data_IF_447446883541
#
_entry.id   IF_447446883541
#
_cell.length_a   1.000
_cell.length_b   1.000
_cell.length_c   1.000
_cell.angle_alpha   90.00
_cell.angle_beta   90.00
_cell.angle_gamma   90.00
#
_symmetry.space_group_name_H-M   'P 1'
#
loop_
_entity.id
_entity.type
_entity.pdbx_description
1 polymer ?
#
# COMPACT_ATOMS: atom_id res chain seq x y z
N UNK A 1 28.07 -6.66 18.18
CA UNK A 1 27.83 -4.83 17.27
C UNK A 1 26.43 -4.48 17.68
N UNK A 2 26.15 -3.70 18.36
CA UNK A 2 24.92 -3.00 18.49
C UNK A 2 24.31 -2.47 17.20
N UNK A 3 23.37 -3.44 16.71
CA UNK A 3 22.26 -3.12 15.57
C UNK A 3 22.31 -1.75 15.34
N UNK A 4 22.14 -0.18 14.56
CA UNK A 4 22.15 0.83 14.39
C UNK A 4 20.28 0.60 14.26
N UNK A 5 19.88 1.77 15.28
CA UNK A 5 18.12 1.87 15.06
C UNK A 5 17.92 2.59 13.78
N UNK A 6 17.04 1.75 13.15
CA UNK A 6 16.28 1.87 11.67
C UNK A 6 15.24 3.35 11.94
N UNK A 7 15.61 4.06 11.01
CA UNK A 7 14.18 5.11 11.14
C UNK A 7 13.77 5.58 10.13
N UNK A 8 11.95 5.76 10.11
CA UNK A 8 11.84 6.01 8.67
C UNK A 8 11.02 7.34 8.47
N UNK A 9 11.58 8.56 8.27
CA UNK A 9 11.09 9.77 7.96
C UNK A 9 10.30 9.86 7.07
N UNK A 10 8.81 10.52 7.13
CA UNK A 10 7.90 10.69 6.07
C UNK A 10 7.22 12.14 6.08
N UNK A 11 7.30 12.71 5.32
CA UNK A 11 7.12 14.14 4.66
C UNK A 11 7.05 14.16 3.05
N UNK A 12 6.07 15.52 2.85
CA UNK A 12 6.09 15.76 1.39
C UNK A 12 7.15 16.48 1.61
N UNK A 13 7.63 17.42 2.53
CA UNK A 13 8.32 18.39 2.63
C UNK A 13 10.15 17.34 2.69
N UNK A 14 10.76 17.64 1.36
CA UNK A 14 12.02 16.67 1.45
C UNK A 14 13.23 17.81 1.89
N UNK A 15 12.80 19.66 2.38
CA UNK A 15 14.46 19.64 3.36
C UNK A 15 13.54 19.47 4.73
N UNK A 16 12.62 18.96 5.49
CA UNK A 16 12.43 18.41 6.52
C UNK A 16 12.71 17.35 6.39
N UNK A 17 12.44 16.24 5.63
CA UNK A 17 13.07 15.29 5.39
C UNK A 17 14.57 14.86 5.40
N UNK A 18 15.22 15.57 4.89
CA UNK A 18 16.43 15.56 4.38
C UNK A 18 17.27 16.47 5.75
N UNK A 19 16.78 17.50 6.55
CA UNK A 19 17.39 18.09 7.75
C UNK A 19 16.88 17.15 8.71
N UNK A 20 16.00 16.30 9.04
CA UNK A 20 15.99 15.22 9.81
C UNK A 20 17.07 14.10 9.70
N UNK A 21 16.72 13.49 8.34
CA UNK A 21 18.17 12.56 8.30
C UNK A 21 19.52 12.94 8.27
N UNK A 22 19.77 14.11 8.47
CA UNK A 22 21.09 14.28 8.25
C UNK A 22 21.83 14.41 9.90
N UNK A 23 20.81 15.17 10.63
CA UNK A 23 20.96 15.36 12.20
C UNK A 23 20.77 13.83 12.77
N UNK A 24 20.14 12.58 12.53
CA UNK A 24 20.34 11.67 12.82
C UNK A 24 20.87 10.69 12.74
N UNK A 25 21.70 10.60 11.08
CA UNK A 25 22.37 10.14 10.66
C UNK A 25 24.14 10.79 11.29
N UNK A 26 23.88 12.04 12.07
CA UNK A 26 25.00 12.29 12.72
C UNK A 26 25.10 11.39 14.22
N UNK A 27 24.14 11.11 14.48
CA UNK A 27 24.00 10.02 15.95
C UNK A 27 24.00 8.56 15.62
N UNK A 28 24.46 8.54 14.29
CA UNK A 28 25.02 7.07 13.97
C UNK A 28 23.61 6.46 13.94
N UNK A 29 22.77 6.56 13.32
CA UNK A 29 21.38 6.29 13.48
C UNK A 29 21.00 5.61 11.66
N UNK A 30 20.21 4.49 11.34
CA UNK A 30 20.55 4.73 9.86
C UNK A 30 18.73 5.06 9.60
N UNK A 31 18.64 6.15 8.16
CA UNK A 31 17.42 6.69 8.25
C UNK A 31 17.19 6.70 6.92
N UNK A 32 15.92 6.00 6.26
CA UNK A 32 15.03 5.90 5.36
C UNK A 32 14.39 7.34 5.26
N UNK A 33 13.83 7.80 4.11
CA UNK A 33 12.96 9.18 3.86
C UNK A 33 11.61 8.71 3.48
N UNK A 34 10.77 8.92 3.22
CA UNK A 34 9.33 9.16 2.18
C UNK A 34 8.89 10.02 2.03
N UNK A 35 8.31 10.93 0.70
CA UNK A 35 7.72 11.95 0.13
C UNK A 35 6.39 12.01 0.23
N UNK A 36 5.37 10.47 0.55
CA UNK A 36 4.22 10.64 0.58
C UNK A 36 4.43 8.96 1.74
N UNK A 37 2.35 8.94 1.96
CA UNK A 37 1.78 7.90 2.58
C UNK A 37 2.46 6.25 1.91
N UNK A 38 2.40 6.58 1.11
CA UNK A 38 2.13 5.25 -0.20
C UNK A 38 3.72 4.61 -0.35
N UNK A 39 4.63 5.62 -0.06
CA UNK A 39 6.09 5.16 -0.07
C UNK A 39 6.44 4.87 1.57
N UNK A 40 5.86 5.38 2.21
CA UNK A 40 6.01 5.03 3.44
C UNK A 40 5.58 3.87 4.54
N UNK A 41 4.39 3.49 3.63
CA UNK A 41 3.91 2.11 3.53
C UNK A 41 5.15 0.96 2.87
N UNK A 42 5.07 1.11 2.03
CA UNK A 42 6.07 0.07 0.87
C UNK A 42 7.76 0.26 1.64
N UNK A 43 8.42 0.97 2.02
CA UNK A 43 9.35 0.94 2.57
C UNK A 43 9.23 0.69 4.14
N UNK A 44 8.34 0.76 5.07
CA UNK A 44 8.32 0.42 6.29
C UNK A 44 7.89 -1.27 6.36
N UNK A 45 7.28 -1.89 4.92
CA UNK A 45 7.04 -3.31 4.64
C UNK A 45 8.93 -4.02 4.59
N UNK A 46 9.09 -3.20 3.62
CA UNK A 46 10.08 -3.78 3.16
C UNK A 46 11.28 -3.83 3.76
N UNK A 47 11.77 -2.41 4.55
CA UNK A 47 12.97 -1.99 5.78
C UNK A 47 12.85 -2.40 7.07
N UNK A 48 11.38 -2.44 7.53
CA UNK A 48 10.83 -2.63 9.09
C UNK A 48 12.32 -1.91 9.80
N UNK A 49 11.50 0.03 9.61
CA UNK A 49 12.09 0.25 10.80
C UNK A 49 12.22 0.00 12.18
N UNK A 50 12.93 0.38 12.88
CA UNK A 50 12.64 0.58 14.93
C UNK A 50 11.32 1.72 14.70
N UNK A 51 11.11 2.25 14.42
CA UNK A 51 10.59 3.84 14.49
C UNK A 51 10.20 4.67 12.86
N UNK A 52 9.05 4.99 12.71
CA UNK A 52 8.61 5.52 12.23
C UNK A 52 8.06 7.30 12.41
N UNK A 53 8.46 8.61 12.11
CA UNK A 53 8.56 9.39 11.69
C UNK A 53 7.63 10.33 11.12
N UNK A 54 6.31 10.48 11.33
CA UNK A 54 5.07 10.12 10.38
C UNK A 54 4.42 12.01 10.09
N UNK A 55 4.59 12.69 9.02
CA UNK A 55 3.99 13.94 9.16
C UNK A 55 2.36 13.51 8.81
N UNK A 56 1.32 14.59 9.61
CA UNK A 56 -0.12 13.76 9.26
C UNK A 56 -0.37 14.54 8.28
N UNK A 57 -0.26 15.57 7.30
CA UNK A 57 -0.79 16.02 6.38
C UNK A 57 0.08 15.73 4.98
N UNK A 58 -0.07 14.52 4.25
CA UNK A 58 0.90 14.15 3.24
C UNK A 58 -0.41 13.89 2.02
N UNK A 59 0.30 14.06 0.83
CA UNK A 59 -0.36 13.86 -0.10
C UNK A 59 -0.94 12.50 -0.07
N UNK A 60 -2.53 12.32 -1.42
CA UNK A 60 -2.94 10.86 -1.19
C UNK A 60 -3.41 10.38 -0.49
N UNK A 61 -2.70 10.07 1.04
CA UNK A 61 -2.80 9.31 2.19
C UNK A 61 -2.32 9.72 3.00
N UNK A 62 -2.88 10.65 4.26
CA UNK A 62 -2.44 11.12 5.30
C UNK A 62 -1.89 10.27 6.14
N UNK A 63 -1.03 10.82 7.02
CA UNK A 63 -0.10 10.20 7.98
C UNK A 63 -1.58 9.30 9.17
N UNK A 64 -2.35 9.42 9.73
CA UNK A 64 -3.76 8.73 10.48
C UNK A 64 -4.11 7.73 9.53
N UNK A 65 -3.87 7.77 8.05
CA UNK A 65 -4.64 6.41 7.62
C UNK A 65 -3.31 5.60 7.07
N UNK A 66 -1.89 6.24 7.32
CA UNK A 66 -0.61 5.86 7.31
C UNK A 66 -0.68 4.84 8.37
N UNK A 67 -0.69 4.98 9.57
CA UNK A 67 -0.62 4.81 10.83
C UNK A 67 -1.33 3.38 10.81
N UNK A 68 -2.42 3.57 10.43
CA UNK A 68 -3.79 2.69 10.87
C UNK A 68 -3.18 1.69 9.60
N UNK A 69 -3.13 1.87 8.61
CA UNK A 69 -2.42 0.73 7.86
C UNK A 69 -1.34 0.03 8.89
N UNK A 70 -0.25 0.44 9.12
CA UNK A 70 0.62 -0.22 9.65
C UNK A 70 0.28 -0.81 11.05
N UNK A 71 -0.26 -0.10 11.94
CA UNK A 71 -1.32 -0.88 13.07
C UNK A 71 -1.77 -2.15 12.73
N UNK A 72 -2.69 -2.34 11.60
CA UNK A 72 -3.42 -3.37 11.09
C UNK A 72 -2.36 -4.64 11.02
N UNK A 73 -1.36 -4.45 9.85
CA UNK A 73 -1.02 -5.55 9.66
C UNK A 73 0.23 -6.05 10.72
N UNK A 74 0.11 -7.70 11.01
CA UNK A 74 0.78 -7.88 12.10
C UNK A 74 2.11 -7.56 12.04
N UNK A 75 2.86 -7.58 10.66
CA UNK A 75 4.36 -7.81 10.43
C UNK A 75 4.22 -5.96 10.70
N UNK A 76 4.01 -4.88 10.80
CA UNK A 76 3.95 -3.73 10.90
C UNK A 76 3.56 -2.84 12.54
N UNK A 77 2.60 -4.05 13.31
CA UNK A 77 1.77 -3.54 14.20
C UNK A 77 2.65 -2.87 15.08
N UNK A 78 3.45 -3.45 15.87
CA UNK A 78 4.70 -3.20 16.59
C UNK A 78 5.66 -2.35 16.28
N UNK A 79 5.66 -1.85 15.04
CA UNK A 79 6.50 -0.55 15.03
C UNK A 79 5.73 0.75 15.39
N UNK A 80 7.24 1.51 16.16
CA UNK A 80 6.16 2.93 16.95
C UNK A 80 6.44 3.66 16.22
N UNK A 81 5.58 4.72 16.28
CA UNK A 81 4.76 5.86 15.30
C UNK A 81 4.71 7.16 16.58
N UNK A 82 5.90 7.75 15.65
CA UNK A 82 5.79 9.32 16.41
C UNK A 82 5.21 10.15 15.51
N UNK A 83 3.73 11.02 15.61
CA UNK A 83 3.57 11.92 14.50
C UNK A 83 4.10 13.41 14.66
N UNK A 84 4.39 13.88 13.50
CA UNK A 84 4.81 15.36 13.25
C UNK A 84 3.54 16.03 12.94
N UNK A 85 3.02 17.27 13.94
CA UNK A 85 2.22 17.69 13.63
C UNK A 85 2.04 19.32 13.32
N UNK A 86 1.31 19.79 12.85
CA UNK A 86 1.06 21.81 12.68
C UNK A 86 0.19 21.84 13.91
N UNK A 87 0.45 22.86 14.73
CA UNK A 87 -0.16 22.98 16.06
C UNK A 87 -2.01 23.62 15.45
N UNK A 88 -2.55 23.32 16.13
CA UNK A 88 -4.04 23.56 16.41
C UNK A 88 -5.21 22.59 16.09
N UNK A 89 -5.32 21.34 16.65
CA UNK A 89 -6.09 20.74 16.89
C UNK A 89 -5.79 19.26 18.17
N UNK A 90 -6.61 20.23 18.74
CA UNK A 90 -6.74 18.76 20.15
C UNK A 90 -7.72 17.42 19.66
N UNK A 91 -8.49 18.01 18.53
CA UNK A 91 -8.69 16.53 17.63
C UNK A 91 -7.77 15.83 17.14
N UNK A 92 -6.33 16.55 17.02
CA UNK A 92 -5.23 15.70 16.26
C UNK A 92 -4.64 14.55 17.01
N UNK A 93 -4.49 15.19 18.85
CA UNK A 93 -3.81 14.59 19.36
C UNK A 93 -4.58 13.48 19.89
N UNK A 94 -5.66 14.00 20.06
CA UNK A 94 -6.77 12.79 20.88
C UNK A 94 -6.85 11.18 19.47
N UNK A 95 -6.96 12.07 18.41
CA UNK A 95 -7.14 11.04 17.26
C UNK A 95 -5.82 10.14 16.91
N UNK A 96 -4.72 10.53 16.75
CA UNK A 96 -3.20 9.84 17.54
C UNK A 96 -3.07 8.40 18.60
N UNK A 97 -3.97 9.27 19.49
CA UNK A 97 -3.74 8.13 20.71
C UNK A 97 -4.84 7.48 20.51
N UNK A 98 -6.05 7.34 19.95
CA UNK A 98 -6.87 6.04 19.20
C UNK A 98 -6.12 5.30 18.27
N UNK A 99 -5.26 5.80 17.54
CA UNK A 99 -5.01 5.06 16.68
C UNK A 99 -3.70 4.15 17.09
N UNK A 100 -3.25 4.57 18.25
CA UNK A 100 -2.20 3.63 18.86
C UNK A 100 -0.53 4.09 18.57
N UNK A 101 -0.69 5.23 18.15
CA UNK A 101 0.59 6.62 17.98
C UNK A 101 1.49 6.50 19.59
N UNK A 102 2.92 6.30 19.52
CA UNK A 102 3.37 5.72 20.53
C UNK A 102 3.79 7.65 21.19
N UNK A 103 3.86 8.75 20.56
CA UNK A 103 4.11 9.92 20.73
C UNK A 103 3.53 10.74 19.73
N UNK A 104 3.69 12.13 20.19
CA UNK A 104 3.47 13.39 18.47
C UNK A 104 4.53 14.28 19.43
N UNK A 105 4.74 15.24 18.05
CA UNK A 105 5.89 16.10 18.08
C UNK A 105 5.19 17.19 17.23
N UNK A 106 4.84 18.64 17.47
CA UNK A 106 4.69 19.75 17.01
C UNK A 106 5.88 20.22 16.20
N UNK A 107 5.31 20.90 15.11
CA UNK A 107 5.81 21.86 13.92
C UNK A 107 5.12 23.00 14.31
N UNK A 108 6.31 24.25 14.34
CA UNK A 108 7.74 23.68 14.11
C UNK A 108 8.39 23.10 15.58
N UNK A 109 9.09 21.70 15.55
CA UNK A 109 9.59 21.26 16.91
C UNK A 109 11.18 21.98 17.51
N UNK A 110 11.95 21.29 18.60
CA UNK A 110 13.01 21.67 18.78
C UNK A 110 13.82 20.12 18.85
N UNK A 111 14.88 20.26 18.23
CA UNK A 111 15.88 19.25 17.66
C UNK A 111 15.73 18.10 18.77
N UNK A 112 16.09 18.57 20.16
CA UNK A 112 16.73 18.20 21.30
C UNK A 112 15.87 17.30 21.78
N UNK A 113 14.22 18.02 21.56
CA UNK A 113 12.81 17.18 22.34
C UNK A 113 12.20 16.15 20.94
N UNK A 114 12.51 16.56 19.74
CA UNK A 114 12.38 15.64 18.85
C UNK A 114 13.66 13.97 19.29
N UNK A 115 15.05 14.36 19.38
CA UNK A 115 15.63 13.62 19.74
C UNK A 115 15.44 12.35 20.85
N UNK A 116 15.29 13.31 22.21
CA UNK A 116 14.68 13.29 23.34
C UNK A 116 13.33 12.21 23.44
N UNK A 117 12.74 12.51 22.03
CA UNK A 117 11.26 11.73 22.04
C UNK A 117 11.33 10.22 21.53
N UNK A 118 12.49 10.26 20.79
CA UNK A 118 13.07 9.03 19.77
C UNK A 118 13.42 7.74 20.54
N UNK A 119 14.25 8.57 21.29
CA UNK A 119 15.03 7.73 22.21
C UNK A 119 14.19 7.35 23.20
N UNK A 120 13.36 7.70 23.89
CA UNK A 120 12.23 7.61 24.73
C UNK A 120 11.31 6.13 24.14
N UNK A 121 10.67 6.58 22.88
CA UNK A 121 9.88 5.34 22.00
C UNK A 121 10.71 4.09 22.00
N UNK A 122 12.26 4.24 21.17
CA UNK A 122 13.35 3.60 20.85
C UNK A 122 13.51 2.49 22.01
N UNK A 123 13.61 3.24 23.23
CA UNK A 123 14.01 2.08 24.77
C UNK A 123 12.39 1.42 24.57
N UNK A 124 11.05 2.10 24.81
CA UNK A 124 9.96 1.50 25.10
C UNK A 124 9.64 0.58 24.15
N UNK A 125 10.47 0.63 23.18
CA UNK A 125 10.06 -0.87 22.06
C UNK A 125 11.09 -2.10 22.29
N UNK A 126 12.56 -1.52 22.73
CA UNK A 126 13.08 -2.63 23.07
C UNK A 126 12.76 -3.07 24.20
N UNK A 127 12.07 -2.99 25.53
CA UNK A 127 12.19 -3.11 27.03
C UNK A 127 11.20 -4.99 26.38
N UNK A 128 11.42 -5.21 27.45
CA UNK A 128 10.46 -7.33 27.20
C UNK A 128 8.62 -6.24 27.46
N UNK A 129 8.04 -6.87 27.09
CA UNK A 129 6.84 -6.63 27.57
C UNK A 129 6.63 -6.34 28.91
N UNK A 130 5.97 -5.60 29.80
CA UNK A 130 5.27 -4.99 30.81
C UNK A 130 4.06 -5.90 30.17
N UNK A 131 3.38 -6.59 31.35
CA UNK A 131 2.12 -6.84 31.65
C UNK A 131 1.05 -5.61 30.71
N UNK A 132 0.02 -5.04 29.94
CA UNK A 132 -0.30 -3.71 29.47
C UNK A 132 -0.49 -3.72 30.72
N UNK A 133 -0.44 -2.07 30.88
CA UNK A 133 -1.16 -1.67 32.21
C UNK A 133 -2.74 -1.82 31.05
N UNK A 134 -3.83 -1.90 32.13
CA UNK A 134 -5.28 -1.83 31.61
C UNK A 134 -5.77 -0.89 30.21
N UNK A 135 -5.68 -1.17 28.99
CA UNK A 135 -6.03 0.01 28.51
C UNK A 135 -7.39 1.06 28.96
N UNK A 136 -6.69 2.29 28.55
CA UNK A 136 -7.45 3.03 28.73
C UNK A 136 -9.04 2.53 28.36
N UNK A 137 -9.88 3.17 28.89
CA UNK A 137 -11.37 2.60 28.46
C UNK A 137 -11.43 3.16 26.80
N UNK A 138 -11.18 2.51 25.48
CA UNK A 138 -12.55 2.26 24.34
C UNK A 138 -13.51 3.06 24.94
N UNK A 139 -13.61 3.98 24.56
CA UNK A 139 -14.75 4.92 24.68
C UNK A 139 -16.11 3.93 24.35
N UNK A 140 -16.99 3.03 24.91
CA UNK A 140 -18.12 2.49 24.57
C UNK A 140 -18.72 3.26 23.01
N UNK A 141 -18.56 2.48 22.37
CA UNK A 141 -19.54 3.40 21.40
C UNK A 141 -19.06 3.08 19.53
N UNK A 142 -17.44 2.73 19.55
CA UNK A 142 -16.37 2.64 17.91
C UNK A 142 -18.18 1.45 17.28
N UNK A 143 -18.01 1.93 16.22
CA UNK A 143 -19.21 1.14 15.59
C UNK A 143 -18.17 0.00 14.89
N UNK A 144 -18.38 -1.75 15.39
CA UNK A 144 -18.06 -2.55 14.64
C UNK A 144 -17.70 -2.52 13.59
N UNK A 145 -16.67 -2.76 13.16
CA UNK A 145 -16.52 -2.89 11.55
C UNK A 145 -16.95 -4.25 11.29
N UNK A 146 -17.01 -4.72 9.45
CA UNK A 146 -17.32 -5.92 9.28
C UNK A 146 -15.95 -6.30 8.86
N UNK A 147 -15.94 -8.10 8.84
CA UNK A 147 -14.99 -8.60 8.72
C UNK A 147 -15.16 -9.89 8.09
N UNK A 148 -14.63 -10.53 7.00
CA UNK A 148 -15.36 -11.61 6.30
C UNK A 148 -14.18 -12.19 5.63
N UNK A 149 -14.67 -13.20 4.55
CA UNK A 149 -13.57 -14.05 2.95
C UNK A 149 -14.55 -13.73 2.11
N UNK A 150 -13.48 -13.27 0.80
CA UNK A 150 -13.94 -12.95 0.00
C UNK A 150 -14.58 -13.85 -1.19
N UNK A 151 -14.45 -14.97 -0.36
CA UNK A 151 -15.24 -16.31 -1.03
C UNK A 151 -16.55 -16.07 -0.64
N UNK A 152 -16.81 -15.51 0.43
CA UNK A 152 -18.41 -15.54 0.91
C UNK A 152 -18.85 -14.46 0.33
N UNK A 153 -17.93 -12.97 0.74
CA UNK A 153 -18.79 -11.86 -0.32
C UNK A 153 -17.59 -11.41 -1.04
N UNK A 154 -18.07 -10.89 -2.40
CA UNK A 154 -16.95 -10.28 -3.29
C UNK A 154 -16.63 -9.08 -3.53
N UNK A 155 -15.93 -7.94 -3.34
CA UNK A 155 -15.30 -6.58 -3.00
C UNK A 155 -16.24 -6.14 -4.10
N UNK A 156 -16.76 -6.76 -5.04
CA UNK A 156 -18.15 -5.58 -5.98
C UNK A 156 -19.72 -5.23 -4.80
N UNK A 157 -19.84 -6.47 -4.26
CA UNK A 157 -20.96 -6.79 -3.60
C UNK A 157 -20.45 -5.69 -2.19
N UNK A 158 -19.12 -6.23 -1.63
CA UNK A 158 -18.56 -4.84 -0.19
C UNK A 158 -18.95 -3.36 -1.05
N UNK A 159 -18.60 -3.47 -2.37
CA UNK A 159 -18.59 -1.78 -2.86
C UNK A 159 -20.11 -1.14 -2.74
N UNK A 160 -20.85 -2.54 -3.06
CA UNK A 160 -22.89 -1.68 -3.27
C UNK A 160 -22.97 -1.56 -2.01
N UNK A 161 -22.62 -2.20 -0.77
CA UNK A 161 -23.17 -2.08 0.36
C UNK A 161 -22.64 -1.08 1.16
N UNK A 162 -21.36 -0.41 1.13
CA UNK A 162 -20.92 0.72 1.59
C UNK A 162 -21.93 1.90 0.94
N UNK A 163 -22.08 1.57 -0.38
CA UNK A 163 -22.61 2.73 -1.11
C UNK A 163 -24.22 3.06 -0.77
N UNK A 164 -25.21 2.02 0.02
CA UNK A 164 -26.21 1.61 0.28
C UNK A 164 -26.26 2.62 1.03
N UNK A 165 -25.79 1.79 2.02
CA UNK A 165 -25.76 2.63 3.49
C UNK A 165 -25.03 4.00 3.63
N UNK A 166 -23.97 4.40 2.58
CA UNK A 166 -23.58 5.54 2.79
C UNK A 166 -22.23 5.36 3.33
N UNK A 167 -21.55 4.26 3.72
CA UNK A 167 -20.63 4.10 4.70
C UNK A 167 -19.58 4.86 4.45
N UNK A 168 -18.53 5.63 5.08
CA UNK A 168 -16.90 5.99 5.40
C UNK A 168 -16.53 5.24 6.22
N UNK A 169 -15.51 4.92 5.55
CA UNK A 169 -14.53 3.99 6.35
C UNK A 169 -13.07 3.35 5.54
N UNK A 170 -12.11 2.57 5.74
CA UNK A 170 -11.23 2.12 5.26
C UNK A 170 -11.60 0.44 5.17
N UNK A 171 -11.77 0.31 3.45
CA UNK A 171 -11.95 -1.30 3.51
C UNK A 171 -10.36 -2.31 3.46
N UNK A 172 -10.20 -2.79 4.13
CA UNK A 172 -8.91 -3.69 3.98
C UNK A 172 -9.14 -5.02 3.11
N UNK A 173 -8.35 -5.40 2.24
CA UNK A 173 -8.27 -6.44 1.57
C UNK A 173 -6.58 -7.28 1.70
N UNK A 174 -7.15 -8.74 2.19
CA UNK A 174 -5.87 -9.55 2.05
C UNK A 174 -5.85 -10.79 0.74
N UNK A 175 -5.12 -11.06 0.29
CA UNK A 175 -5.38 -12.14 -0.52
C UNK A 175 -3.58 -12.87 0.01
N UNK A 176 -3.55 -13.84 -1.18
CA UNK A 176 -1.87 -14.68 -0.79
C UNK A 176 -0.71 -14.36 -1.14
N UNK A 177 -1.23 -13.48 -2.56
CA UNK A 177 -0.40 -12.91 -3.46
C UNK A 177 -0.39 -11.07 -2.69
N UNK A 178 -0.61 -10.66 -1.92
CA UNK A 178 -0.85 -8.72 -1.37
C UNK A 178 -1.87 -8.95 -0.90
N UNK A 179 -1.84 -7.10 -0.81
CA UNK A 179 -2.98 -6.42 0.13
C UNK A 179 -2.92 -5.23 -0.64
N UNK A 180 -4.45 -4.88 -0.11
CA UNK A 180 -4.62 -3.89 -0.53
C UNK A 180 -6.06 -2.98 0.22
N UNK A 181 -6.38 -1.69 -0.08
CA UNK A 181 -7.15 -0.99 0.75
C UNK A 181 -8.11 -0.22 -0.46
N UNK A 182 -9.53 0.17 0.12
CA UNK A 182 -10.34 0.99 -0.58
C UNK A 182 -10.96 1.82 0.24
N UNK A 183 -10.66 3.38 0.15
CA UNK A 183 -10.92 4.36 1.12
C UNK A 183 -12.43 4.87 0.68
N UNK A 184 -13.60 4.67 1.63
CA UNK A 184 -14.56 5.55 1.66
C UNK A 184 -14.93 6.42 2.21
N UNK A 185 -15.45 7.23 1.11
CA UNK A 185 -16.09 8.56 1.91
C UNK A 185 -17.95 9.15 1.33
N UNK A 186 -19.01 8.89 1.81
CA UNK A 186 -20.23 9.21 1.80
C UNK A 186 -20.57 7.94 1.19
N UNK A 187 -20.23 6.57 1.31
CA UNK A 187 -20.61 5.45 0.45
C UNK A 187 -19.77 5.21 -1.33
N UNK A 188 -19.03 6.30 -1.26
CA UNK A 188 -18.50 6.66 -2.83
C UNK A 188 -16.85 5.87 -2.22
N UNK A 189 -16.59 5.24 -3.52
CA UNK A 189 -14.99 5.19 -4.12
C UNK A 189 -14.04 6.43 -4.08
N UNK A 190 -13.01 6.47 -2.89
CA UNK A 190 -12.60 8.14 -2.66
C UNK A 190 -10.78 7.61 -3.42
N UNK A 191 -10.84 6.40 -3.07
CA UNK A 191 -9.30 6.06 -3.23
C UNK A 191 -8.97 4.45 -3.31
N UNK A 192 -8.08 3.61 -4.23
CA UNK A 192 -7.80 2.66 -3.59
C UNK A 192 -5.72 2.31 -4.07
N UNK A 193 -5.22 1.43 -3.34
CA UNK A 193 -4.00 1.07 -3.30
C UNK A 193 -3.96 -0.29 -3.10
N UNK A 194 -3.09 -1.25 -3.93
CA UNK A 194 -2.60 -2.52 -3.95
C UNK A 194 -1.75 -2.74 -4.89
N UNK A 195 -0.52 -3.27 -3.84
CA UNK A 195 0.85 -2.81 -4.43
C UNK A 195 1.38 -1.19 -4.99
N UNK A 196 1.54 -2.33 -5.99
CA UNK A 196 2.20 -0.57 -7.19
C UNK A 196 1.05 -0.13 -8.51
N UNK A 197 -0.45 -0.77 -7.51
CA UNK A 197 -1.14 0.08 -8.29
C UNK A 197 -1.45 1.11 -7.65
N UNK A 198 -2.38 2.12 -8.44
CA UNK A 198 -3.25 3.02 -7.41
C UNK A 198 -4.16 3.34 -8.44
N UNK A 199 -5.37 4.09 -7.30
CA UNK A 199 -6.71 4.68 -7.38
C UNK A 199 -7.57 3.07 -8.71
N UNK A 200 -8.08 3.33 -9.86
CA UNK A 200 -8.84 2.58 -10.41
C UNK A 200 -8.19 1.72 -11.19
N UNK A 201 -7.02 1.78 -11.38
CA UNK A 201 -5.88 0.73 -11.53
C UNK A 201 -6.11 -0.52 -10.20
N UNK A 202 -5.45 0.55 -8.95
CA UNK A 202 -5.47 -0.56 -7.73
C UNK A 202 -7.08 -1.24 -7.57
N UNK A 203 -8.14 -0.62 -7.65
CA UNK A 203 -9.20 -1.39 -7.25
C UNK A 203 -10.05 -1.97 -8.58
N UNK A 204 -9.43 -2.16 -10.01
CA UNK A 204 -9.31 -3.04 -10.82
C UNK A 204 -8.72 -4.59 -10.24
N UNK A 205 -7.57 -4.30 -10.65
CA UNK A 205 -6.60 -5.10 -9.98
C UNK A 205 -7.30 -5.80 -8.93
N UNK A 206 -7.57 -5.45 -7.62
CA UNK A 206 -8.56 -6.40 -5.84
C UNK A 206 -9.74 -6.85 -6.85
N UNK A 207 -10.43 -6.11 -7.72
CA UNK A 207 -11.54 -7.17 -8.12
C UNK A 207 -11.82 -8.10 -9.04
N UNK A 208 -10.37 -8.52 -9.09
CA UNK A 208 -9.95 -9.88 -9.54
C UNK A 208 -9.96 -11.05 -8.58
N UNK A 209 -9.32 -10.51 -7.63
CA UNK A 209 -9.33 -11.42 -6.50
C UNK A 209 -11.17 -11.72 -5.99
N UNK A 210 -10.77 -13.26 -5.52
CA UNK A 210 -11.88 -14.49 -5.37
C UNK A 210 -11.27 -15.55 -4.23
N UNK A 211 -10.15 -14.77 -3.64
CA UNK A 211 -10.08 -15.50 -2.27
C UNK A 211 -9.67 -14.39 -1.22
N UNK A 212 -9.05 -15.15 -0.08
CA UNK A 212 -8.71 -13.76 0.95
C UNK A 212 -9.80 -13.66 1.92
N UNK A 213 -8.80 -12.15 2.64
CA UNK A 213 -10.44 -11.94 3.58
C UNK A 213 -10.31 -10.10 3.20
N UNK A 214 -11.39 -9.73 4.23
CA UNK A 214 -11.97 -8.16 3.82
C UNK A 214 -11.94 -7.72 5.93
N UNK A 215 -11.88 -6.71 5.90
CA UNK A 215 -12.51 -5.85 7.22
C UNK A 215 -12.25 -4.45 6.93
N UNK A 216 -13.88 -3.87 7.09
CA UNK A 216 -13.85 -2.49 6.80
C UNK A 216 -13.66 -2.03 8.46
N UNK A 217 -13.16 -0.77 8.29
CA UNK A 217 -13.65 -0.17 9.52
C UNK A 217 -14.36 1.50 9.49
N UNK A 218 -15.18 1.87 9.89
CA UNK A 218 -15.94 3.05 9.53
C UNK A 218 -15.02 4.22 10.36
N UNK A 219 -14.35 5.60 9.63
CA UNK A 219 -13.84 6.41 9.45
C UNK A 219 -14.77 7.59 9.30
N UNK A 220 -13.94 8.68 9.72
CA UNK A 220 -15.02 9.80 9.61
C UNK A 220 -14.52 11.21 9.23
N UNK A 221 -12.64 10.88 9.23
CA UNK A 221 -12.28 12.14 8.89
C UNK A 221 -12.18 11.98 7.22
N UNK A 222 -11.96 13.56 6.99
CA UNK A 222 -12.37 13.97 4.97
C UNK A 222 -11.16 12.93 4.69
N UNK A 223 -11.36 11.96 3.56
CA UNK A 223 -10.68 11.71 2.62
C UNK A 223 -10.53 12.14 1.28
N UNK A 224 -9.62 12.25 0.56
CA UNK A 224 -9.13 13.49 -0.50
C UNK A 224 -9.73 12.46 -1.75
N UNK A 225 -10.76 12.48 -2.24
CA UNK A 225 -11.31 12.29 -3.60
C UNK A 225 -10.97 11.59 -4.66
N UNK A 226 -9.65 11.07 -4.63
CA UNK A 226 -8.73 10.86 -5.87
C UNK A 226 -9.03 10.00 -6.87
N UNK A 227 -10.33 9.19 -6.88
CA UNK A 227 -10.66 8.64 -8.10
C UNK A 227 -12.55 9.14 -7.89
N UNK A 228 -12.80 9.76 -9.30
CA UNK A 228 -13.79 10.42 -9.53
C UNK A 228 -15.01 9.92 -10.14
N UNK A 229 -15.11 8.93 -10.68
CA UNK A 229 -15.76 7.93 -11.05
C UNK A 229 -16.96 7.46 -9.86
N UNK A 230 -18.09 7.11 -10.52
CA UNK A 230 -19.24 6.45 -10.09
C UNK A 230 -18.99 5.35 -9.36
N UNK A 231 -19.32 4.58 -8.40
CA UNK A 231 -19.58 3.22 -7.90
C UNK A 231 -19.97 2.30 -9.30
N UNK A 232 -20.96 2.26 -9.83
CA UNK A 232 -21.63 1.60 -10.90
C UNK A 232 -20.57 1.33 -11.99
N UNK A 233 -19.78 2.52 -12.62
CA UNK A 233 -18.78 2.82 -13.92
C UNK A 233 -17.67 1.88 -13.39
N UNK A 234 -17.41 2.25 -11.93
CA UNK A 234 -15.97 1.37 -11.91
C UNK A 234 -16.42 0.68 -11.81
N UNK A 235 -17.28 -0.48 -11.26
CA UNK A 235 -18.01 -2.09 -11.22
C UNK A 235 -17.80 -2.26 -12.51
N UNK A 236 -18.21 -1.81 -13.34
CA UNK A 236 -18.79 -2.24 -14.84
C UNK A 236 -17.44 -2.07 -15.28
N UNK A 237 -16.57 -1.13 -15.55
CA UNK A 237 -15.18 -1.62 -16.08
C UNK A 237 -14.45 -2.08 -15.52
N UNK A 238 -14.16 -2.15 -14.27
CA UNK A 238 -13.38 -3.63 -13.77
C UNK A 238 -13.63 -5.31 -13.74
N UNK A 239 -15.35 -5.30 -13.63
CA UNK A 239 -15.71 -6.37 -14.36
C UNK A 239 -15.16 -6.93 -15.80
N UNK A 240 -15.45 -6.28 -17.08
CA UNK A 240 -15.18 -6.15 -17.97
C UNK A 240 -13.40 -6.32 -18.30
N UNK A 241 -12.67 -5.55 -17.49
CA UNK A 241 -11.18 -5.77 -17.37
C UNK A 241 -10.93 -6.83 -16.66
N UNK A 242 -11.51 -7.31 -15.79
CA UNK A 242 -11.09 -8.70 -14.88
C UNK A 242 -11.42 -9.94 -15.93
N UNK A 243 -12.44 -9.90 -16.60
CA UNK A 243 -13.06 -11.26 -17.98
C UNK A 243 -11.93 -10.92 -19.29
N UNK A 244 -11.34 -9.35 -19.62
CA UNK A 244 -10.39 -9.30 -20.31
C UNK A 244 -9.27 -10.12 -19.65
N UNK A 245 -8.47 -9.95 -18.97
CA UNK A 245 -7.20 -10.54 -18.19
C UNK A 245 -7.45 -12.27 -17.67
N UNK A 246 -8.60 -12.37 -17.88
CA UNK A 246 -8.90 -13.66 -17.92
C UNK A 246 -8.79 -14.46 -19.38
N UNK A 247 -9.32 -13.98 -19.74
CA UNK A 247 -9.21 -14.26 -21.77
C UNK A 247 -7.44 -13.76 -22.10
N UNK A 248 -6.52 -13.00 -21.58
CA UNK A 248 -5.69 -13.20 -22.14
C UNK A 248 -5.02 -14.34 -21.69
N UNK A 249 -4.93 -14.37 -20.13
CA UNK A 249 -4.47 -15.23 -19.25
C UNK A 249 -4.50 -16.83 -20.01
N UNK A 250 -5.61 -17.32 -20.30
CA UNK A 250 -6.41 -18.44 -21.16
C UNK A 250 -5.26 -18.35 -22.57
N UNK A 251 -4.99 -17.66 -23.29
CA UNK A 251 -3.67 -17.47 -24.43
C UNK A 251 -2.67 -17.82 -24.01
N UNK A 252 -2.09 -17.42 -22.28
CA UNK A 252 -0.40 -17.57 -22.24
C UNK A 252 -0.21 -18.96 -21.45
N UNK A 253 0.92 -19.48 -21.45
CA UNK A 253 1.61 -20.70 -20.50
C UNK A 253 0.79 -20.40 -18.82
N UNK A 254 0.80 -21.89 -18.56
CA UNK A 254 0.51 -22.03 -16.80
C UNK A 254 0.52 -20.51 -16.19
N UNK A 255 0.34 -20.51 -14.83
CA UNK A 255 1.17 -19.24 -14.09
C UNK A 255 2.10 -19.43 -13.53
N UNK A 256 3.32 -19.12 -13.77
CA UNK A 256 4.74 -19.82 -13.16
C UNK A 256 5.86 -20.16 -14.35
N UNK A 257 5.10 -20.43 -15.25
CA UNK A 257 5.83 -20.63 -16.82
C UNK A 257 6.99 -19.73 -16.98
N UNK A 258 8.28 -19.92 -17.10
CA UNK A 258 9.34 -18.69 -17.83
C UNK A 258 9.40 -18.42 -18.83
N UNK A 259 8.98 -17.35 -19.44
CA UNK A 259 8.67 -17.27 -21.07
C UNK A 259 10.12 -16.20 -21.17
N UNK A 260 10.85 -16.46 -22.36
CA UNK A 260 12.05 -15.86 -23.10
C UNK A 260 11.74 -15.56 -24.73
N UNK A 261 12.41 -14.13 -24.54
CA UNK A 261 12.77 -13.58 -26.22
C UNK A 261 13.19 -14.94 -27.36
N UNK A 262 12.80 -15.21 -28.35
CA UNK A 262 13.55 -16.10 -29.62
C UNK A 262 15.40 -15.36 -29.90
N UNK A 263 15.77 -15.41 -29.79
CA UNK A 263 17.21 -15.07 -30.46
C UNK A 263 16.91 -14.80 -31.82
N UNK A 264 17.53 -13.52 -32.59
CA UNK A 264 17.62 -12.98 -33.57
C UNK A 264 16.49 -12.74 -34.16
N UNK A 265 15.10 -12.54 -33.38
CA UNK A 265 13.93 -11.89 -33.94
C UNK A 265 13.09 -10.43 -33.10
N UNK A 266 14.63 -9.65 -32.80
CA UNK A 266 14.45 -8.13 -32.32
C UNK A 266 13.43 -7.08 -33.22
N UNK A 267 14.50 -7.51 -34.55
CA UNK A 267 13.61 -6.30 -35.53
C UNK A 267 12.11 -6.52 -35.96
N UNK A 268 11.61 -7.79 -35.10
CA UNK A 268 10.15 -8.35 -35.60
C UNK A 268 9.34 -7.90 -34.44
N UNK A 269 9.88 -6.86 -33.42
CA UNK A 269 8.91 -7.04 -32.46
C UNK A 269 8.23 -5.76 -32.78
N UNK A 270 9.13 -4.41 -33.71
CA UNK A 270 8.26 -3.45 -33.86
C UNK A 270 8.61 -2.38 -32.67
N UNK A 271 7.43 -1.91 -32.48
CA UNK A 271 6.88 -0.40 -31.29
C UNK A 271 7.75 -0.96 -30.22
N UNK A 272 8.54 0.52 -29.80
CA UNK A 272 8.81 0.53 -28.55
C UNK A 272 8.18 0.54 -27.43
N UNK A 273 7.06 0.41 -27.20
CA UNK A 273 5.88 -0.17 -26.00
C UNK A 273 6.22 -1.78 -26.09
N UNK A 274 5.94 -2.43 -27.30
CA UNK A 274 6.02 -3.64 -27.61
C UNK A 274 7.20 -4.21 -27.12
N UNK A 275 8.48 -3.69 -27.53
CA UNK A 275 9.88 -3.76 -27.49
C UNK A 275 9.86 -3.57 -25.52
N UNK A 276 9.77 -3.12 -24.81
CA UNK A 276 9.59 -2.66 -23.76
C UNK A 276 9.69 -3.98 -23.08
N UNK A 277 8.45 -4.24 -23.18
CA UNK A 277 7.67 -5.55 -22.80
C UNK A 277 8.34 -7.18 -23.14
N UNK A 278 9.01 -6.94 -24.22
CA UNK A 278 9.42 -8.36 -25.21
C UNK A 278 11.31 -8.57 -24.11
N UNK A 279 11.63 -6.99 -23.87
CA UNK A 279 13.03 -7.19 -23.41
C UNK A 279 12.60 -7.39 -21.78
N UNK A 280 11.40 -7.13 -21.11
CA UNK A 280 11.23 -7.56 -19.81
C UNK A 280 11.56 -8.73 -19.12
N UNK A 281 10.89 -9.51 -20.46
CA UNK A 281 11.51 -12.07 -20.75
C UNK A 281 12.97 -11.87 -21.03
N UNK A 282 13.85 -10.98 -21.15
CA UNK A 282 15.06 -11.73 -21.55
C UNK A 282 15.79 -12.49 -20.55
N UNK A 283 15.26 -11.93 -19.46
CA UNK A 283 16.34 -13.40 -18.27
C UNK A 283 15.53 -14.69 -17.73
N UNK A 284 14.37 -14.85 -18.23
CA UNK A 284 13.67 -15.78 -18.49
C UNK A 284 12.66 -15.60 -17.13
N UNK A 285 11.52 -14.21 -17.61
CA UNK A 285 10.54 -14.55 -16.23
C UNK A 285 9.76 -15.47 -16.54
N UNK A 286 8.64 -14.59 -15.66
CA UNK A 286 7.31 -15.70 -14.94
C UNK A 286 6.42 -14.21 -15.67
N UNK A 287 5.30 -14.34 -16.56
CA UNK A 287 4.41 -13.18 -16.77
C UNK A 287 3.60 -12.06 -15.77
N UNK A 288 3.81 -12.80 -14.60
CA UNK A 288 3.71 -12.59 -13.45
C UNK A 288 4.84 -11.19 -12.72
N UNK A 289 5.96 -11.92 -12.76
CA UNK A 289 7.10 -11.18 -12.34
C UNK A 289 7.07 -9.78 -13.45
N UNK A 290 6.75 -10.02 -14.59
CA UNK A 290 7.15 -8.90 -15.74
C UNK A 290 5.86 -7.98 -15.36
N UNK A 291 4.03 -8.24 -14.93
CA UNK A 291 3.30 -7.02 -14.63
C UNK A 291 4.07 -6.54 -13.36
N UNK A 292 4.49 -7.42 -12.74
CA UNK A 292 4.95 -6.78 -11.25
C UNK A 292 6.35 -5.69 -11.36
N UNK A 293 7.31 -6.22 -12.31
CA UNK A 293 8.38 -5.37 -12.61
C UNK A 293 8.64 -3.77 -13.45
N UNK A 294 7.34 -3.93 -14.45
CA UNK A 294 6.89 -2.90 -15.28
C UNK A 294 6.13 -1.80 -14.81
N UNK A 295 6.62 -0.52 -15.02
CA UNK A 295 5.64 0.63 -14.55
C UNK A 295 4.40 0.69 -15.91
N UNK A 296 4.02 -0.37 -16.41
CA UNK A 296 2.92 -0.62 -17.76
C UNK A 296 1.73 -0.71 -17.03
N UNK A 297 1.17 -0.78 -17.51
CA UNK A 297 -0.57 -1.08 -17.20
C UNK A 297 -0.97 -2.48 -17.48
N UNK A 298 -0.63 -3.39 -16.30
CA UNK A 298 -1.20 -5.15 -16.29
C UNK A 298 -2.02 -5.41 -17.70
N UNK A 299 -2.88 -4.45 -18.28
CA UNK A 299 -3.69 -5.33 -19.58
C UNK A 299 -2.91 -4.85 -20.21
N UNK A 300 -2.48 -4.05 -20.78
CA UNK A 300 -1.61 -3.40 -21.24
C UNK A 300 -0.33 -4.80 -21.73
N UNK A 301 0.50 -4.87 -20.67
CA UNK A 301 1.37 -5.70 -20.70
C UNK A 301 0.71 -7.20 -20.78
N UNK A 302 -0.20 -7.75 -20.60
CA UNK A 302 -0.71 -9.01 -20.96
C UNK A 302 -1.16 -9.46 -22.28
N UNK A 303 -1.87 -8.30 -23.04
CA UNK A 303 -2.33 -8.22 -24.62
C UNK A 303 -1.03 -8.16 -25.67
N UNK A 304 0.40 -7.27 -24.91
CA UNK A 304 1.38 -7.51 -25.55
C UNK A 304 2.53 -9.02 -24.97
N UNK A 305 1.90 -9.65 -23.99
CA UNK A 305 2.98 -10.84 -23.93
C UNK A 305 2.09 -11.77 -24.69
N UNK A 306 0.51 -11.79 -24.71
CA UNK A 306 -0.13 -12.59 -25.59
C UNK A 306 0.13 -12.93 -27.31
N UNK A 307 -0.10 -11.30 -27.85
CA UNK A 307 0.06 -11.24 -29.09
C UNK A 307 1.79 -11.63 -29.68
N UNK A 308 2.92 -11.35 -28.85
CA UNK A 308 4.32 -11.86 -28.90
C UNK A 308 4.52 -13.36 -28.56
N UNK A 309 3.44 -14.04 -27.70
CA UNK A 309 3.26 -15.73 -27.29
C UNK A 309 2.70 -16.36 -28.89
N UNK A 310 1.89 -15.80 -29.06
CA UNK A 310 1.27 -16.26 -30.54
C UNK A 310 1.85 -16.07 -31.67
N UNK A 311 2.58 -15.02 -32.06
CA UNK A 311 3.45 -14.73 -32.99
C UNK A 311 5.17 -15.91 -32.94
N UNK A 312 4.88 -16.53 -31.88
CA UNK A 312 6.48 -16.87 -31.68
C UNK A 312 7.43 -16.07 -30.93
N UNK A 313 7.44 -15.07 -30.71
CA UNK A 313 8.00 -14.30 -30.47
C UNK A 313 8.78 -14.43 -28.91
N UNK A 314 7.78 -14.85 -28.12
CA UNK A 314 7.89 -15.20 -26.68
C UNK A 314 7.98 -16.84 -26.78
N UNK A 315 8.72 -17.67 -26.03
CA UNK A 315 8.71 -19.05 -26.05
C UNK A 315 8.65 -18.88 -24.68
N UNK A 316 8.14 -19.95 -23.99
CA UNK A 316 8.41 -20.87 -22.79
C UNK A 316 9.63 -21.41 -22.50
N UNK A 317 10.32 -21.22 -21.58
CA UNK A 317 11.85 -21.78 -21.39
C UNK A 317 11.80 -23.45 -20.62
N UNK A 318 11.96 -24.26 -20.73
CA UNK A 318 11.71 -25.89 -20.42
C UNK A 318 10.57 -25.98 -19.78
N UNK A 319 9.41 -26.22 -20.28
CA UNK A 319 9.01 -27.70 -19.65
C UNK A 319 9.89 -29.16 -19.50
N UNK A 320 9.58 -29.82 -18.17
CA UNK A 320 10.16 -31.56 -18.51
C UNK A 320 10.49 -32.15 -20.02
#
# INVERSE_FOLDING_TARGET
MASQSKILVVDDNRNICDLIAARLKERGLEVATAANGLEALEITKRDRPDLVLLDIMLPWLNGFEVAKVLKADAATRQIPIIFLTVKDRIQDKIMGFQIGADDYITKPFNWDELLARIGAVLRRAAAPPREPAPAAPVPEGKPRGIAGGLTDVSLANLIQFIEVDKKSGILTLTHPKGSGYVLFSEGRVANAVAGRFRAEAALFHMLGWQEGGFAFEPWHAPVEQVITAGNQELLVQGLKRKEAVAGLRARLPAPGTRLAPRSGQAEEVGKPETREVWEAFADGRTVEHVVDALEVDELTILETAAALYERGLLAAQGGP
#
